data_IF_176696891715
#
_entry.id   IF_176696891715
#
_cell.length_a   1.000
_cell.length_b   1.000
_cell.length_c   1.000
_cell.angle_alpha   90.00
_cell.angle_beta   90.00
_cell.angle_gamma   90.00
#
_symmetry.space_group_name_H-M   'P 1'
#
loop_
_entity.id
_entity.type
_entity.pdbx_description
1 polymer ?
#
# COMPACT_ATOMS: atom_id res chain seq x y z
N UNK A 1 5.28 4.66 -1.52
CA UNK A 1 3.94 4.72 -0.61
C UNK A 1 4.37 3.71 0.82
N UNK A 2 4.70 3.24 2.27
CA UNK A 2 5.43 2.70 3.19
C UNK A 2 4.96 1.38 2.02
N UNK A 3 6.01 0.38 1.91
CA UNK A 3 6.18 -0.45 0.41
C UNK A 3 5.20 -1.95 0.86
N UNK A 4 5.56 -3.13 0.64
CA UNK A 4 4.84 -4.23 0.14
C UNK A 4 4.59 -4.44 1.93
N UNK A 5 5.63 -4.40 2.59
CA UNK A 5 5.47 -5.45 4.21
C UNK A 5 4.93 -4.66 4.96
N UNK A 6 5.18 -3.28 5.10
CA UNK A 6 4.22 -2.00 6.18
C UNK A 6 2.65 -2.42 5.95
N UNK A 7 2.20 -2.58 4.86
CA UNK A 7 0.68 -2.33 4.16
C UNK A 7 0.36 -3.77 4.64
N UNK A 8 0.96 -4.75 4.70
CA UNK A 8 0.53 -6.20 5.64
C UNK A 8 1.13 -6.61 6.86
N UNK A 9 1.89 -5.68 7.45
CA UNK A 9 1.91 -5.72 8.58
C UNK A 9 0.74 -5.17 9.22
N UNK A 10 0.26 -3.84 8.76
CA UNK A 10 -0.67 -3.23 9.44
C UNK A 10 -1.66 -3.42 8.99
N UNK A 11 -2.89 -4.34 8.05
CA UNK A 11 -3.56 -4.95 7.78
C UNK A 11 -4.34 -6.63 8.35
N UNK A 12 -2.84 -6.84 8.40
CA UNK A 12 -2.81 -7.81 9.41
C UNK A 12 -3.33 -7.56 11.22
N UNK A 13 -2.35 -6.38 11.46
CA UNK A 13 -2.86 -5.53 12.83
C UNK A 13 -4.12 -5.62 13.24
N UNK A 14 -4.76 -4.93 12.11
CA UNK A 14 -6.20 -4.31 12.11
C UNK A 14 -7.10 -5.59 12.06
N UNK A 15 -6.79 -7.29 11.37
CA UNK A 15 -7.73 -7.91 11.60
C UNK A 15 -7.65 -8.67 12.49
N UNK A 16 -6.43 -8.32 13.44
CA UNK A 16 -6.44 -9.09 14.37
C UNK A 16 -7.21 -8.60 15.92
N UNK A 17 -7.22 -7.27 15.89
CA UNK A 17 -7.47 -6.17 16.98
C UNK A 17 -9.40 -5.54 16.10
N UNK A 18 -9.82 -6.12 15.29
CA UNK A 18 -10.86 -5.21 14.07
C UNK A 18 -12.12 -5.53 15.28
N UNK A 19 -13.48 -5.21 15.49
CA UNK A 19 -14.53 -5.68 15.89
C UNK A 19 -14.67 -7.10 15.03
N UNK A 20 -16.22 -7.86 15.61
CA UNK A 20 -16.16 -8.92 14.90
C UNK A 20 -16.62 -9.04 13.40
N UNK A 21 -17.49 -7.71 13.53
CA UNK A 21 -18.40 -7.82 12.05
C UNK A 21 -16.98 -7.45 10.83
N UNK A 22 -16.54 -6.50 11.05
CA UNK A 22 -15.33 -5.56 10.36
C UNK A 22 -14.43 -7.44 9.84
N UNK A 23 -13.84 -7.96 10.92
CA UNK A 23 -12.99 -9.04 10.86
C UNK A 23 -13.84 -10.22 9.76
N UNK A 24 -15.23 -10.58 10.10
CA UNK A 24 -15.94 -11.37 9.49
C UNK A 24 -15.96 -10.99 8.04
N UNK A 25 -16.42 -9.25 7.93
CA UNK A 25 -16.40 -8.75 6.32
C UNK A 25 -14.98 -9.49 5.63
N UNK A 26 -13.84 -9.03 6.15
CA UNK A 26 -12.78 -9.18 5.85
C UNK A 26 -12.29 -10.61 5.56
N UNK A 27 -12.72 -11.49 6.57
CA UNK A 27 -12.38 -12.90 6.63
C UNK A 27 -12.76 -13.67 5.36
N UNK A 28 -14.48 -13.21 4.95
CA UNK A 28 -15.32 -13.82 4.13
C UNK A 28 -14.31 -14.33 2.65
N UNK A 29 -13.51 -13.52 2.09
CA UNK A 29 -12.47 -13.61 1.45
C UNK A 29 -10.88 -13.46 1.66
N UNK A 30 -10.23 -14.07 2.35
CA UNK A 30 -8.88 -13.25 3.00
C UNK A 30 -7.99 -12.62 1.79
N UNK A 31 -7.78 -13.88 1.04
CA UNK A 31 -7.31 -13.37 0.10
C UNK A 31 -7.49 -12.02 -0.81
N UNK A 32 -8.28 -11.86 -1.13
CA UNK A 32 -8.77 -10.53 -1.50
C UNK A 32 -9.35 -9.09 -1.00
N UNK A 33 -8.90 -9.71 0.75
CA UNK A 33 -8.47 -8.27 1.25
C UNK A 33 -7.03 -8.54 1.60
N UNK A 34 -5.88 -9.36 1.65
CA UNK A 34 -4.45 -9.61 0.74
C UNK A 34 -3.93 -8.31 -0.02
N UNK A 35 -5.01 -8.89 -0.81
CA UNK A 35 -4.59 -7.98 -2.28
C UNK A 35 -4.88 -6.64 -2.64
N UNK A 36 -6.19 -6.65 -1.58
CA UNK A 36 -6.36 -4.85 -1.43
C UNK A 36 -5.44 -4.09 -0.98
N UNK A 37 -5.07 -4.61 0.46
CA UNK A 37 -3.76 -4.04 1.32
C UNK A 37 -2.93 -3.21 0.15
N UNK A 38 -2.83 -3.27 -0.69
CA UNK A 38 -1.97 -3.17 -2.26
C UNK A 38 -2.24 -1.75 -2.86
N UNK A 39 -4.09 -1.39 -2.47
CA UNK A 39 -4.36 -0.65 -3.31
C UNK A 39 -4.36 -0.26 -4.63
N UNK A 40 -4.35 0.72 -5.30
CA UNK A 40 -4.07 1.10 -6.31
C UNK A 40 -3.03 0.47 -7.14
N UNK A 41 -1.43 0.12 -6.07
CA UNK A 41 -0.94 -0.15 -6.38
C UNK A 41 -0.22 -1.25 -7.35
N UNK A 42 -1.19 -2.14 -7.15
CA UNK A 42 -0.68 -3.26 -8.16
C UNK A 42 -0.83 -2.97 -9.26
N UNK A 43 -1.49 -1.92 -9.84
CA UNK A 43 -1.36 -1.28 -10.83
C UNK A 43 0.21 -0.67 -11.49
N UNK A 44 0.81 -0.79 -10.58
CA UNK A 44 1.96 -0.14 -10.66
C UNK A 44 2.54 -1.39 -11.60
N UNK A 45 2.57 -2.48 -11.63
CA UNK A 45 3.56 -3.61 -11.75
C UNK A 45 2.97 -4.32 -13.14
N UNK A 46 2.09 -3.90 -13.39
CA UNK A 46 1.87 -4.00 -15.07
C UNK A 46 2.65 -3.05 -16.31
N UNK A 47 4.06 -4.09 -16.72
CA UNK A 47 4.84 -3.89 -17.49
C UNK A 47 5.58 -2.44 -16.87
N UNK A 48 5.79 -2.15 -15.61
CA UNK A 48 7.11 -0.91 -15.19
C UNK A 48 7.95 -0.88 -15.63
N UNK A 49 8.61 -1.09 -16.60
CA UNK A 49 9.58 -0.51 -17.35
C UNK A 49 9.23 0.84 -17.94
N UNK A 50 7.90 0.96 -18.14
CA UNK A 50 7.60 1.92 -19.91
C UNK A 50 5.87 2.78 -19.17
N UNK A 51 5.76 3.66 -19.44
CA UNK A 51 4.60 4.33 -18.65
C UNK A 51 3.62 4.06 -19.73
N UNK A 52 2.73 3.63 -19.19
CA UNK A 52 1.47 2.61 -19.95
C UNK A 52 0.25 3.21 -19.45
N UNK A 53 -0.91 2.56 -20.02
CA UNK A 53 -2.62 3.76 -19.58
C UNK A 53 -3.01 2.75 -18.16
N UNK A 54 -2.35 1.28 -17.93
CA UNK A 54 -2.79 0.76 -16.54
C UNK A 54 -1.98 1.22 -15.52
N UNK A 55 -0.76 1.59 -15.45
CA UNK A 55 0.33 2.06 -14.52
C UNK A 55 -0.50 3.20 -14.22
N UNK A 56 -1.13 4.17 -15.75
CA UNK A 56 -1.20 5.33 -15.31
C UNK A 56 -2.89 5.36 -14.28
N UNK A 57 -3.19 4.76 -14.62
CA UNK A 57 -4.57 4.54 -13.46
C UNK A 57 -4.44 4.12 -12.21
N UNK A 58 -3.53 3.74 -11.72
CA UNK A 58 -2.50 3.35 -10.50
C UNK A 58 -2.02 5.26 -9.89
N UNK A 59 -0.99 5.65 -10.80
CA UNK A 59 -0.92 6.71 -10.47
C UNK A 59 -1.86 8.36 -10.34
N UNK A 60 -2.49 8.08 -11.24
CA UNK A 60 -3.46 9.33 -10.70
C UNK A 60 -4.63 9.08 -10.10
N UNK A 61 -4.62 7.78 -9.61
CA UNK A 61 -5.64 7.06 -8.25
C UNK A 61 -4.79 8.43 -7.04
N UNK A 62 -3.49 8.45 -6.85
CA UNK A 62 -3.27 8.83 -5.93
C UNK A 62 -3.26 10.37 -5.67
N UNK A 63 -3.16 10.70 -6.97
CA UNK A 63 -3.80 12.51 -6.79
C UNK A 63 -4.76 12.76 -7.11
N UNK A 64 -5.71 11.84 -6.90
CA UNK A 64 -7.62 12.31 -6.21
C UNK A 64 -7.78 11.74 -5.21
N UNK A 65 -8.99 12.72 -5.31
CA UNK A 65 -9.28 12.06 -3.09
C UNK A 65 -10.32 10.56 -3.73
N UNK A 66 -9.83 10.04 -2.44
CA UNK A 66 -10.37 8.90 -2.51
C UNK A 66 -11.72 8.45 -2.49
N UNK A 67 -12.33 9.44 -2.42
CA UNK A 67 -14.06 9.10 -2.99
C UNK A 67 -14.29 9.24 -4.00
N UNK A 68 -12.77 9.21 -5.46
CA UNK A 68 -13.08 9.31 -6.80
C UNK A 68 -12.89 7.45 -6.74
N UNK A 69 -12.44 6.87 -6.25
CA UNK A 69 -12.80 5.67 -5.96
C UNK A 69 -13.65 5.07 -5.20
N UNK A 70 -13.66 4.83 -4.68
CA UNK A 70 -14.29 4.55 -3.01
C UNK A 70 -15.75 4.73 -3.29
N UNK A 71 -16.46 6.22 -3.45
CA UNK A 71 -17.95 6.24 -4.49
C UNK A 71 -18.49 5.36 -5.32
N UNK A 72 -17.45 5.09 -6.79
CA UNK A 72 -18.02 4.22 -7.51
C UNK A 72 -17.80 2.87 -7.55
N UNK A 73 -17.07 2.49 -6.19
CA UNK A 73 -16.46 0.88 -5.40
C UNK A 73 -17.93 0.87 -5.43
N UNK A 74 -18.63 2.01 -4.12
CA UNK A 74 -19.46 1.30 -3.58
C UNK A 74 -20.99 0.91 -4.26
N UNK A 75 -21.26 2.44 -5.29
CA UNK A 75 -22.41 2.24 -6.26
C UNK A 75 -22.13 0.54 -7.00
N UNK A 76 -20.84 0.06 -7.65
CA UNK A 76 -21.31 -0.93 -7.86
C UNK A 76 -21.29 -2.38 -6.92
N UNK A 77 -20.68 -1.85 -5.92
CA UNK A 77 -21.09 -2.79 -4.75
C UNK A 77 -22.59 -3.02 -4.98
N UNK A 78 -23.64 -2.20 -4.38
CA UNK A 78 -24.85 -2.14 -4.61
C UNK A 78 -25.41 -2.80 -5.55
N UNK A 79 -24.99 -2.55 -6.77
CA UNK A 79 -25.60 -3.70 -8.20
C UNK A 79 -24.98 -4.31 -8.56
N UNK A 80 -24.39 -4.93 -7.54
CA UNK A 80 -23.36 -6.34 -7.71
C UNK A 80 -24.15 -7.56 -6.70
N UNK A 81 -24.46 -8.86 -7.95
CA UNK A 81 -24.92 -9.95 -7.16
C UNK A 81 -24.52 -10.02 -6.00
N UNK A 82 -26.01 -10.55 -5.01
CA UNK A 82 -25.67 -10.95 -3.58
C UNK A 82 -24.26 -12.02 -3.15
N UNK A 83 -23.44 -13.01 -4.47
CA UNK A 83 -23.41 -13.75 -4.35
C UNK A 83 -21.54 -13.32 -4.54
N UNK A 84 -21.31 -12.24 -4.88
CA UNK A 84 -19.75 -11.57 -4.74
C UNK A 84 -19.82 -10.29 -4.30
N UNK A 85 -20.94 -9.86 -3.48
CA UNK A 85 -20.67 -9.12 -2.75
C UNK A 85 -20.14 -8.92 -1.22
N UNK A 86 -19.70 -10.15 -1.10
CA UNK A 86 -18.47 -10.74 0.15
C UNK A 86 -17.51 -10.31 -0.30
N UNK A 87 -17.13 -10.98 -1.32
CA UNK A 87 -15.90 -10.88 -2.25
C UNK A 87 -15.17 -9.81 -2.52
N UNK A 88 -16.33 -8.69 -3.05
CA UNK A 88 -15.80 -7.20 -3.10
C UNK A 88 -15.69 -6.65 -1.73
N UNK A 89 -16.55 -6.40 -0.66
CA UNK A 89 -16.39 -5.98 0.60
C UNK A 89 -15.26 -6.38 1.42
N UNK A 90 -14.50 -7.60 1.40
CA UNK A 90 -13.00 -7.99 1.66
C UNK A 90 -12.02 -7.26 1.10
N UNK A 91 -11.79 -7.09 -0.44
CA UNK A 91 -11.38 -6.66 -1.05
C UNK A 91 -11.09 -5.19 -0.79
N UNK A 92 -12.44 -4.05 -0.57
CA UNK A 92 -12.59 -3.13 -0.49
C UNK A 92 -11.98 -2.37 0.71
N UNK A 93 -12.19 -3.57 2.42
CA UNK A 93 -11.62 -3.33 3.23
C UNK A 93 -10.22 -3.47 3.57
N UNK A 94 -9.42 -4.33 2.85
CA UNK A 94 -8.16 -4.21 2.39
C UNK A 94 -7.53 -2.94 1.95
N UNK A 95 -8.62 -2.13 1.13
CA UNK A 95 -8.33 -1.01 0.02
C UNK A 95 -8.03 0.01 0.81
N UNK A 96 -9.34 0.12 1.97
CA UNK A 96 -9.18 1.13 3.24
C UNK A 96 -8.16 0.91 4.23
N UNK A 97 -7.25 -0.62 4.33
CA UNK A 97 -6.31 -0.23 5.47
C UNK A 97 -5.27 0.07 4.67
N UNK A 98 -5.22 -0.20 3.05
CA UNK A 98 -4.34 0.98 1.98
C UNK A 98 -4.32 2.75 2.40
N UNK A 99 -5.19 3.24 1.55
CA UNK A 99 -5.67 4.06 2.02
C UNK A 99 -5.17 4.76 3.33
N UNK A 100 -5.56 4.39 4.48
CA UNK A 100 -5.18 4.56 5.64
C UNK A 100 -4.01 4.98 6.30
N UNK A 101 -3.04 3.99 5.77
CA UNK A 101 -2.03 4.01 6.04
C UNK A 101 -1.16 5.25 5.12
N UNK A 102 -1.63 5.24 4.12
CA UNK A 102 -0.91 5.87 2.95
C UNK A 102 -1.31 7.54 3.56
N UNK A 103 -2.62 7.58 4.27
CA UNK A 103 -3.12 9.35 4.46
C UNK A 103 -2.29 9.59 5.94
N UNK A 104 -1.80 8.58 6.40
CA UNK A 104 -1.37 8.75 7.56
C UNK A 104 0.26 9.20 7.58
N UNK A 105 0.68 8.25 6.68
CA UNK A 105 2.52 8.18 6.73
C UNK A 105 3.14 9.59 5.65
N UNK A 106 2.16 9.99 4.52
CA UNK A 106 2.46 10.27 3.26
C UNK A 106 2.97 11.96 3.35
N UNK A 107 2.40 12.37 4.64
CA UNK A 107 2.71 13.78 4.78
C UNK A 107 3.62 13.61 5.65
N UNK A 108 4.20 12.70 6.16
CA UNK A 108 6.01 12.76 6.65
C UNK A 108 6.68 12.81 5.63
N UNK A 109 6.65 11.02 4.78
CA UNK A 109 7.59 10.97 3.96
C UNK A 109 7.85 12.48 3.26
N UNK A 110 6.97 12.69 2.52
CA UNK A 110 7.19 13.99 1.43
C UNK A 110 8.05 14.73 2.52
N UNK A 111 7.88 15.02 3.41
CA UNK A 111 8.54 16.15 4.28
C UNK A 111 10.42 15.61 4.60
N UNK A 112 10.72 14.33 4.71
CA UNK A 112 10.93 14.00 5.14
C UNK A 112 12.66 13.92 3.76
N UNK A 113 11.92 13.64 2.29
CA UNK A 113 12.46 13.56 1.54
C UNK A 113 13.71 14.85 0.98
N UNK A 114 12.58 16.10 1.46
CA UNK A 114 13.50 17.16 1.73
C UNK A 114 14.67 16.91 2.44
N UNK A 115 15.34 16.52 3.31
CA UNK A 115 16.48 15.91 3.98
C UNK A 115 17.32 15.47 3.57
N UNK A 116 17.36 14.63 2.31
CA UNK A 116 18.39 14.10 0.50
C UNK A 116 17.89 12.80 1.05
N UNK A 117 17.18 11.50 1.56
CA UNK A 117 16.68 10.71 1.09
C UNK A 117 15.56 10.40 0.16
N UNK A 118 15.73 9.43 -1.01
CA UNK A 118 14.58 9.09 -1.64
C UNK A 118 13.43 8.62 -0.90
N UNK A 119 11.75 8.64 -1.62
CA UNK A 119 11.02 8.34 -1.65
C UNK A 119 11.05 6.88 -1.27
N UNK A 120 11.42 5.97 -1.98
CA UNK A 120 11.13 5.05 -2.03
C UNK A 120 12.58 4.32 -1.38
N UNK A 121 13.74 4.83 -0.48
CA UNK A 121 14.50 4.85 0.37
C UNK A 121 14.28 4.71 1.64
N UNK A 122 13.26 5.91 1.88
CA UNK A 122 12.37 5.48 3.31
C UNK A 122 11.59 4.48 3.31
N UNK A 123 10.77 4.47 2.37
CA UNK A 123 9.90 3.36 2.52
C UNK A 123 10.40 1.79 2.61
N UNK A 124 11.39 1.48 1.89
CA UNK A 124 12.16 0.05 1.52
C UNK A 124 12.72 -0.02 2.76
N UNK A 125 13.57 1.21 3.85
CA UNK A 125 13.98 1.15 5.01
C UNK A 125 12.90 0.69 5.84
N UNK A 126 11.79 1.40 6.15
CA UNK A 126 10.42 1.09 6.95
C UNK A 126 10.06 -0.60 6.80
N UNK A 127 9.83 -1.03 5.49
CA UNK A 127 9.52 -2.24 5.57
C UNK A 127 10.74 -2.84 6.21
N UNK A 128 12.13 -2.69 5.71
CA UNK A 128 12.83 -3.49 6.33
C UNK A 128 12.90 -3.41 7.99
N UNK A 129 12.57 -2.67 8.72
CA UNK A 129 12.90 -2.70 9.92
C UNK A 129 11.71 -2.78 10.43
N UNK A 130 10.52 -3.32 10.30
CA UNK A 130 9.38 -4.10 10.44
C UNK A 130 9.39 -5.53 10.48
N UNK A 131 10.32 -5.96 9.20
CA UNK A 131 11.08 -7.45 9.34
C UNK A 131 12.46 -7.63 9.97
N UNK A 132 12.96 -6.52 10.42
CA UNK A 132 13.96 -7.14 11.29
C UNK A 132 12.61 -7.20 12.96
N UNK A 133 12.35 -6.78 13.30
CA UNK A 133 11.36 -6.49 14.86
C UNK A 133 10.50 -7.59 14.59
N UNK A 134 9.98 -8.06 13.16
CA UNK A 134 9.28 -9.88 13.34
C UNK A 134 10.30 -10.93 13.10
N UNK A 135 11.58 -10.52 13.31
CA UNK A 135 12.77 -11.45 13.34
C UNK A 135 13.13 -12.31 11.57
N UNK A 136 12.45 -12.14 10.55
CA UNK A 136 12.74 -12.07 9.90
C UNK A 136 13.89 -11.45 8.69
N UNK A 137 14.27 -12.10 7.87
CA UNK A 137 15.49 -11.78 7.07
C UNK A 137 15.44 -10.84 5.89
N UNK A 138 15.67 -9.45 6.16
CA UNK A 138 14.80 -8.60 5.34
C UNK A 138 15.80 -8.98 3.39
N UNK A 139 16.58 -9.41 4.06
CA UNK A 139 17.28 -10.11 2.23
C UNK A 139 16.64 -11.01 1.26
N UNK A 140 15.59 -11.90 2.16
CA UNK A 140 15.30 -13.25 1.62
C UNK A 140 13.86 -13.39 1.71
N UNK A 141 13.31 -12.16 2.71
CA UNK A 141 11.77 -12.75 3.12
C UNK A 141 10.94 -12.34 2.19
N UNK A 142 10.04 -12.88 1.29
CA UNK A 142 9.14 -12.71 0.28
C UNK A 142 8.14 -12.38 0.76
N UNK A 143 8.00 -10.52 0.24
CA UNK A 143 6.85 -9.69 0.59
C UNK A 143 5.49 -9.54 -0.56
N UNK A 144 5.41 -10.63 -1.31
CA UNK A 144 4.40 -11.11 -2.10
C UNK A 144 3.61 -12.23 -2.18
N UNK A 145 4.18 -12.90 -0.99
CA UNK A 145 3.55 -14.67 -0.66
C UNK A 145 2.06 -14.50 -0.94
N UNK A 146 1.47 -13.31 0.26
CA UNK A 146 -0.26 -13.67 0.33
C UNK A 146 -0.85 -12.81 -1.25
N UNK A 147 0.05 -12.75 -2.29
CA UNK A 147 -1.08 -12.43 -3.47
C UNK A 147 -1.20 -13.36 -4.27
N UNK A 148 -2.15 -14.17 -4.58
CA UNK A 148 -2.71 -15.05 -5.54
C UNK A 148 -3.32 -14.69 -6.76
N UNK A 149 -2.25 -14.47 -7.98
CA UNK A 149 -3.09 -13.88 -9.23
C UNK A 149 -3.53 -15.01 -9.85
N UNK A 150 -5.14 -14.77 -10.13
CA UNK A 150 -6.17 -15.66 -11.06
C UNK A 150 -7.35 -14.95 -11.60
N UNK A 151 -7.87 -16.07 -12.66
CA UNK A 151 -8.81 -15.39 -13.65
C UNK A 151 -9.61 -14.55 -12.34
N UNK A 152 -10.52 -15.45 -11.36
CA UNK A 152 -10.82 -15.22 -10.32
C UNK A 152 -10.66 -13.75 -9.79
N UNK A 153 -9.92 -13.56 -8.95
CA UNK A 153 -9.36 -12.49 -8.46
C UNK A 153 -9.08 -11.44 -9.33
N UNK A 154 -8.78 -11.44 -10.31
CA UNK A 154 -8.70 -10.48 -11.32
C UNK A 154 -10.02 -9.79 -11.84
N UNK A 155 -11.10 -10.68 -12.27
CA UNK A 155 -12.48 -10.91 -12.71
C UNK A 155 -13.38 -10.14 -11.95
N UNK A 156 -12.89 -10.09 -10.55
CA UNK A 156 -13.17 -9.56 -9.24
C UNK A 156 -12.84 -8.03 -9.29
N UNK A 157 -11.71 -7.83 -9.43
CA UNK A 157 -10.94 -6.50 -9.26
C UNK A 157 -10.97 -5.52 -10.33
N UNK A 158 -10.98 -6.11 -11.48
CA UNK A 158 -10.55 -5.54 -12.51
C UNK A 158 -11.85 -4.40 -12.88
N UNK A 159 -13.55 -4.69 -12.43
CA UNK A 159 -14.52 -3.57 -12.39
C UNK A 159 -14.51 -2.41 -11.71
N UNK A 160 -12.99 -2.29 -10.49
CA UNK A 160 -13.21 -1.34 -9.69
C UNK A 160 -11.90 0.19 -10.08
N UNK A 161 -11.28 -0.20 -11.44
CA UNK A 161 -10.76 0.08 -11.99
C UNK A 161 -11.10 -0.13 -13.78
N UNK A 162 -11.96 1.23 -14.33
CA UNK A 162 -12.39 1.55 -15.17
C UNK A 162 -11.15 1.85 -16.54
N UNK A 163 -11.27 1.02 -17.35
CA UNK A 163 -10.44 1.28 -18.55
C UNK A 163 -9.34 -0.27 -18.32
N UNK A 164 -9.35 -0.99 -17.23
CA UNK A 164 -8.49 -2.07 -16.95
C UNK A 164 -9.13 -3.34 -17.04
N UNK A 165 -8.39 -4.21 -17.85
CA UNK A 165 -9.18 -6.10 -18.02
C UNK A 165 -8.96 -6.46 -16.74
N UNK A 166 -9.76 -7.53 -16.45
CA UNK A 166 -9.27 -8.76 -16.13
C UNK A 166 -7.50 -9.23 -16.18
N UNK A 167 -7.45 -9.99 -18.08
CA UNK A 167 -6.25 -10.10 -17.90
C UNK A 167 -5.44 -8.62 -17.59
N UNK A 168 -5.37 -7.88 -17.89
CA UNK A 168 -4.46 -6.72 -17.05
C UNK A 168 -4.42 -6.52 -15.61
N UNK A 169 -4.98 -6.69 -14.61
CA UNK A 169 -5.28 -7.16 -13.39
C UNK A 169 -4.65 -8.26 -12.95
N UNK A 170 -4.92 -9.29 -13.85
CA UNK A 170 -3.89 -10.81 -13.28
C UNK A 170 -2.63 -10.34 -13.98
N UNK A 171 -1.99 -9.61 -14.86
CA UNK A 171 -0.94 -9.51 -15.09
C UNK A 171 -0.04 -8.66 -14.28
N UNK A 172 -0.99 -7.53 -14.01
CA UNK A 172 -0.21 -6.41 -12.78
C UNK A 172 0.11 -7.12 -11.80
N UNK A 173 -0.56 -8.68 -11.42
CA UNK A 173 -0.79 -8.93 -9.84
C UNK A 173 0.80 -9.75 -10.04
N UNK A 174 0.44 -10.60 -11.16
CA UNK A 174 1.89 -11.57 -11.45
C UNK A 174 2.99 -10.48 -11.62
N UNK A 175 2.83 -9.09 -11.79
CA UNK A 175 3.63 -8.67 -12.09
C UNK A 175 4.76 -8.31 -10.77
N UNK A 176 3.44 -7.90 -9.96
CA UNK A 176 3.54 -7.35 -8.44
C UNK A 176 5.05 -8.31 -8.09
N UNK A 177 4.58 -10.16 -7.93
CA UNK A 177 4.84 -10.87 -7.67
C UNK A 177 6.90 -10.91 -8.14
N UNK A 178 6.66 -11.02 -9.71
CA UNK A 178 8.07 -10.85 -10.47
C UNK A 178 9.18 -10.36 -10.41
N UNK A 179 8.33 -8.89 -10.15
CA UNK A 179 9.61 -7.30 -9.89
C UNK A 179 9.72 -7.67 -8.54
N UNK A 180 9.37 -7.86 -7.03
CA UNK A 180 9.53 -7.94 -5.90
C UNK A 180 10.35 -9.14 -5.67
N UNK A 181 10.28 -9.87 -6.74
CA UNK A 181 11.65 -11.44 -6.48
C UNK A 181 13.03 -10.97 -6.50
N UNK A 182 12.30 -10.26 -8.27
CA UNK A 182 13.62 -9.54 -8.50
C UNK A 182 14.46 -8.83 -7.40
N UNK A 183 14.14 -7.73 -7.42
CA UNK A 183 14.07 -6.75 -6.20
C UNK A 183 14.84 -7.27 -5.22
N UNK A 184 14.85 -8.47 -4.93
CA UNK A 184 15.06 -9.24 -3.50
C UNK A 184 16.58 -9.49 -3.52
N UNK A 185 17.26 -9.53 -4.27
CA UNK A 185 18.96 -9.83 -4.68
C UNK A 185 19.45 -9.84 -3.68
N UNK A 186 19.44 -11.40 -2.98
CA UNK A 186 20.06 -11.26 -1.59
C UNK A 186 21.82 -11.60 -1.71
N UNK A 187 22.36 -11.59 -3.46
CA UNK A 187 23.67 -11.65 -3.12
C UNK A 187 23.71 -10.82 -4.44
N UNK A 188 25.22 -10.49 -3.91
CA UNK A 188 25.92 -9.33 -4.30
C UNK A 188 26.10 -9.23 -5.89
N UNK A 189 25.93 -10.03 -6.99
CA UNK A 189 26.07 -10.35 -8.09
C UNK A 189 24.59 -10.39 -8.59
N UNK A 190 23.22 -10.52 -7.59
CA UNK A 190 22.03 -10.17 -7.91
C UNK A 190 22.26 -9.13 -8.51
N UNK A 191 22.53 -7.97 -6.97
CA UNK A 191 22.44 -6.70 -7.05
C UNK A 191 22.98 -5.81 -8.39
N UNK A 192 24.35 -5.90 -8.60
CA UNK A 192 25.18 -5.78 -9.80
C UNK A 192 24.33 -5.99 -10.85
N UNK A 193 23.55 -7.37 -11.72
CA UNK A 193 22.54 -7.80 -12.25
C UNK A 193 21.91 -6.90 -12.11
N UNK A 194 20.62 -6.89 -11.82
CA UNK A 194 19.22 -5.76 -11.21
C UNK A 194 19.63 -4.33 -11.38
N UNK A 195 21.07 -4.10 -10.94
CA UNK A 195 21.26 -2.50 -10.97
C UNK A 195 21.70 -2.44 -12.77
N UNK A 196 22.40 -3.51 -13.18
CA UNK A 196 22.98 -3.38 -14.58
C UNK A 196 21.85 -3.39 -15.58
N UNK A 197 20.79 -3.75 -15.05
CA UNK A 197 19.62 -3.77 -16.11
C UNK A 197 18.74 -2.39 -16.04
N UNK A 198 18.32 -1.98 -14.47
CA UNK A 198 18.28 -0.46 -14.39
C UNK A 198 18.64 0.20 -15.07
N UNK A 199 20.00 0.66 -14.86
CA UNK A 199 20.47 1.66 -15.90
C UNK A 199 20.19 1.46 -17.29
N UNK A 200 20.24 -0.13 -17.79
CA UNK A 200 19.61 0.32 -19.19
C UNK A 200 18.38 0.75 -19.62
N UNK A 201 17.96 0.78 -18.50
CA UNK A 201 15.97 1.71 -18.35
C UNK A 201 15.94 2.46 -17.98
N UNK A 202 17.02 3.20 -18.04
CA UNK A 202 17.04 4.74 -17.85
C UNK A 202 16.90 5.02 -15.98
N UNK A 203 15.74 4.16 -15.73
CA UNK A 203 15.12 4.46 -14.55
C UNK A 203 16.10 4.20 -12.93
N UNK A 204 17.43 4.27 -12.85
CA UNK A 204 18.21 3.98 -12.31
C UNK A 204 18.54 4.84 -10.63
N UNK A 205 17.82 6.06 -10.60
CA UNK A 205 18.08 6.27 -9.11
C UNK A 205 16.57 6.24 -7.96
N UNK A 206 15.53 5.76 -8.99
CA UNK A 206 13.99 5.47 -8.19
C UNK A 206 14.02 4.21 -7.89
N UNK A 207 14.71 3.01 -8.55
CA UNK A 207 14.49 1.54 -8.68
C UNK A 207 15.57 1.09 -7.70
N UNK A 208 16.70 2.17 -7.83
CA UNK A 208 17.45 1.46 -6.64
C UNK A 208 16.87 1.15 -5.35
N UNK A 209 16.30 2.48 -5.07
CA UNK A 209 15.33 2.80 -3.86
C UNK A 209 14.84 1.53 -3.06
N UNK A 210 14.26 0.65 -4.56
CA UNK A 210 13.44 -0.47 -4.13
C UNK A 210 13.93 -1.75 -3.47
N UNK A 211 15.32 -1.35 -3.65
CA UNK A 211 16.37 -2.69 -3.26
C UNK A 211 16.32 -2.57 -1.72
N UNK A 212 16.08 -3.71 -0.80
CA UNK A 212 16.08 -3.62 0.51
C UNK A 212 17.60 -3.44 0.35
N UNK A 213 18.41 -2.85 1.60
CA UNK A 213 19.78 -2.77 2.08
C UNK A 213 20.38 -3.95 2.96
N UNK A 214 21.80 -4.08 2.80
CA UNK A 214 21.89 -5.34 3.75
C UNK A 214 21.74 -4.63 5.19
N UNK A 215 22.65 -3.58 5.36
CA UNK A 215 22.32 -2.73 6.52
C UNK A 215 21.36 -1.33 7.18
N UNK A 216 21.15 -1.29 8.04
CA UNK A 216 20.32 -0.11 8.15
C UNK A 216 21.11 0.99 7.70
N UNK A 217 19.93 1.68 7.05
CA UNK A 217 20.79 3.68 6.42
C UNK A 217 20.06 4.07 7.84
N UNK A 218 21.57 4.77 8.42
CA UNK A 218 21.24 5.32 9.54
C UNK A 218 20.41 6.77 9.54
N UNK A 219 20.06 6.99 8.21
CA UNK A 219 19.46 8.27 7.81
C UNK A 219 18.02 8.50 8.03
N UNK A 220 17.69 6.79 7.91
CA UNK A 220 16.02 6.55 7.92
C UNK A 220 15.99 6.07 9.33
N UNK A 221 16.55 6.29 10.16
CA UNK A 221 16.39 5.52 11.70
C UNK A 221 15.27 6.35 12.69
N UNK A 222 15.10 7.95 12.35
CA UNK A 222 14.39 8.72 12.61
C UNK A 222 13.11 8.14 12.16
N UNK A 223 12.96 8.61 10.53
CA UNK A 223 12.04 8.21 9.76
C UNK A 223 11.01 6.75 9.74
N UNK A 224 12.30 5.89 10.29
CA UNK A 224 11.24 4.61 10.90
C UNK A 224 10.61 4.51 11.59
N UNK A 225 11.35 5.44 13.54
CA UNK A 225 10.47 5.30 14.31
C UNK A 225 9.30 6.22 13.97
N UNK A 226 9.43 7.61 13.28
CA UNK A 226 7.96 8.22 13.15
C UNK A 226 7.19 7.26 12.17
N UNK A 227 7.24 6.65 11.43
CA UNK A 227 6.25 6.03 10.50
C UNK A 227 6.08 4.35 11.61
N UNK A 228 6.71 4.25 12.46
CA UNK A 228 6.34 2.86 13.34
C UNK A 228 5.16 4.08 13.98
N UNK A 229 5.53 5.41 14.96
CA UNK A 229 4.27 5.90 15.63
C UNK A 229 2.75 6.00 14.55
N UNK A 230 2.81 6.84 13.14
CA UNK A 230 1.74 6.86 12.84
C UNK A 230 1.01 5.98 12.47
N UNK A 231 2.06 4.83 11.81
CA UNK A 231 1.54 3.30 11.55
C UNK A 231 0.57 3.09 12.80
N UNK A 232 0.89 2.97 14.27
CA UNK A 232 0.16 2.72 15.22
C UNK A 232 -0.93 4.14 15.16
N UNK A 233 -0.66 5.07 15.48
CA UNK A 233 -1.83 5.73 15.46
C UNK A 233 -3.15 5.76 14.33
N UNK A 234 -2.84 5.22 12.92
CA UNK A 234 -3.44 4.92 12.19
C UNK A 234 -4.36 3.69 12.15
N UNK A 235 -4.34 2.53 13.04
CA UNK A 235 -4.90 1.93 13.22
C UNK A 235 -6.57 2.37 13.82
N UNK A 236 -6.28 3.33 15.14
CA UNK A 236 -7.90 3.82 15.07
C UNK A 236 -8.81 4.17 14.31
N UNK A 237 -7.85 4.94 13.46
CA UNK A 237 -8.89 6.10 12.62
C UNK A 237 -9.24 4.77 11.29
N UNK A 238 -8.18 4.26 11.08
CA UNK A 238 -8.98 2.85 9.85
C UNK A 238 -9.35 2.14 10.22
N UNK A 239 -10.05 1.53 11.76
CA UNK A 239 -11.30 1.26 12.02
C UNK A 239 -12.66 1.59 12.56
N UNK A 240 -12.40 2.81 12.26
CA UNK A 240 -13.43 4.30 12.26
C UNK A 240 -14.14 4.13 10.84
N UNK A 241 -13.25 4.46 10.38
CA UNK A 241 -12.96 4.37 8.38
C UNK A 241 -13.51 2.81 7.56
N UNK A 242 -13.14 2.07 8.25
CA UNK A 242 -14.26 1.05 7.62
C UNK A 242 -15.09 0.65 8.21
N UNK A 243 -15.31 1.06 9.23
CA UNK A 243 -17.00 0.76 10.12
C UNK A 243 -17.74 1.64 8.87
N UNK A 244 -17.65 3.03 9.16
CA UNK A 244 -18.00 3.76 8.49
C UNK A 244 -18.58 3.84 7.01
N UNK A 245 -17.63 3.10 6.13
CA UNK A 245 -17.77 2.58 4.96
C UNK A 245 -18.66 1.08 4.46
N UNK A 246 -18.43 0.60 5.45
CA UNK A 246 -19.15 -0.62 5.13
C UNK A 246 -20.78 -0.73 5.88
N UNK A 247 -21.02 0.60 6.66
CA UNK A 247 -22.66 0.85 6.68
C UNK A 247 -22.80 1.38 5.24
N UNK A 248 -22.15 2.22 4.59
CA UNK A 248 -22.37 2.69 3.31
C UNK A 248 -22.08 1.65 2.33
N UNK A 249 -21.25 0.15 2.46
CA UNK A 249 -21.62 -0.43 1.40
C UNK A 249 -23.22 -1.24 1.77
N UNK A 250 -24.28 -0.80 2.87
CA UNK A 250 -25.10 -0.95 3.23
C UNK A 250 -26.27 -0.49 2.71
N UNK A 251 -25.98 0.74 3.16
CA UNK A 251 -27.43 1.74 2.71
C UNK A 251 -26.80 3.06 1.92
N UNK A 252 -26.99 2.79 0.12
CA UNK A 252 -26.43 3.53 -0.31
C UNK A 252 -27.10 5.51 -0.36
N UNK A 253 -28.18 5.53 0.63
CA UNK A 253 -28.22 7.12 1.19
C UNK A 253 -27.26 7.54 2.32
N UNK A 254 -26.48 7.07 2.48
CA UNK A 254 -25.84 7.02 3.49
C UNK A 254 -24.30 7.68 3.02
N UNK A 255 -23.87 9.03 3.69
CA UNK A 255 -22.71 9.52 3.02
C UNK A 255 -21.34 9.18 2.93
N UNK A 256 -20.29 9.22 1.65
CA UNK A 256 -18.96 8.48 2.07
C UNK A 256 -18.32 9.30 3.25
N UNK A 257 -17.46 8.72 3.82
CA UNK A 257 -16.92 9.10 5.04
C UNK A 257 -16.14 10.56 4.96
N UNK A 258 -15.91 10.85 5.66
CA UNK A 258 -14.88 12.56 5.54
C UNK A 258 -13.49 12.38 4.86
N UNK A 259 -13.14 11.05 5.54
CA UNK A 259 -11.31 10.97 5.71
C UNK A 259 -11.48 10.78 4.03
N UNK A 260 -12.37 10.31 2.98
CA UNK A 260 -12.11 10.12 1.31
C UNK A 260 -12.51 11.14 0.63
N UNK A 261 -12.39 12.36 1.26
CA UNK A 261 -12.17 13.85 0.88
C UNK A 261 -10.77 13.69 0.37
N UNK A 262 -9.86 13.59 1.01
CA UNK A 262 -8.16 13.60 0.96
C UNK A 262 -7.72 12.63 -0.05
N UNK A 263 -6.62 12.86 -0.86
CA UNK A 263 -6.39 11.95 -1.51
C UNK A 263 -5.25 11.22 -0.81
N UNK A 264 -4.53 9.68 -1.41
CA UNK A 264 -3.39 8.83 -0.89
C UNK A 264 -2.04 9.75 -0.94
N UNK A 265 -2.02 11.04 -1.15
CA UNK A 265 -1.18 11.76 -0.82
C UNK A 265 -0.80 12.71 0.43
N UNK A 266 -0.02 13.64 0.38
CA UNK A 266 0.20 14.12 1.86
C UNK A 266 -1.04 15.47 2.11
N UNK A 267 -1.42 15.16 2.99
CA UNK A 267 -2.93 16.18 3.35
C UNK A 267 -2.59 17.62 3.84
N UNK A 268 -3.35 18.41 3.41
CA UNK A 268 -3.21 19.92 3.95
C UNK A 268 -2.18 20.32 5.17
N UNK A 269 -1.24 20.60 5.02
CA UNK A 269 -0.29 21.43 6.04
C UNK A 269 0.80 20.45 6.59
N UNK A 270 1.33 19.38 5.60
CA UNK A 270 2.61 18.54 5.94
C UNK A 270 4.02 19.04 6.07
N UNK A 271 4.02 20.52 4.83
CA UNK A 271 4.80 21.03 5.13
C UNK A 271 5.11 21.56 6.57
N UNK A 272 4.96 21.77 7.24
CA UNK A 272 4.55 22.19 8.43
C UNK A 272 5.25 20.95 10.13
N UNK A 273 5.66 19.41 9.52
CA UNK A 273 5.58 18.78 10.42
C UNK A 273 7.20 18.32 10.44
N UNK A 274 7.58 18.43 11.93
CA UNK A 274 8.71 18.77 12.47
C UNK A 274 9.37 17.29 11.34
N UNK A 275 10.60 17.63 11.19
CA UNK A 275 11.82 16.15 10.64
C UNK A 275 12.80 16.37 12.18
N UNK A 276 12.73 15.52 13.22
CA UNK A 276 13.49 15.48 14.43
C UNK A 276 14.27 14.39 13.96
N UNK A 277 15.61 14.67 14.86
CA UNK A 277 16.45 13.90 15.20
C UNK A 277 16.04 12.57 15.99
N UNK A 278 16.55 11.75 15.76
CA UNK A 278 16.54 10.21 16.20
C UNK A 278 16.01 10.63 18.05
N UNK A 279 16.88 11.14 18.59
CA UNK A 279 17.02 11.20 20.08
C UNK A 279 15.37 12.08 20.29
N UNK A 280 15.19 13.16 19.56
CA UNK A 280 14.22 14.02 19.98
C UNK A 280 12.91 13.36 19.71
N UNK A 281 13.01 11.90 18.11
CA UNK A 281 12.01 11.85 17.83
C UNK A 281 11.06 10.25 18.67
N UNK A 282 12.30 10.31 19.65
CA UNK A 282 11.61 9.15 20.83
C UNK A 282 11.12 9.86 21.84
N UNK A 283 10.72 11.08 22.23
CA UNK A 283 10.14 11.90 23.13
C UNK A 283 9.02 12.48 22.56
N UNK A 284 8.84 12.15 20.99
CA UNK A 284 7.59 13.19 20.00
C UNK A 284 6.42 11.94 20.55
N UNK A 285 5.44 12.81 19.83
CA UNK A 285 3.89 12.17 20.05
C UNK A 285 3.65 12.60 18.96
N UNK A 286 2.93 11.50 17.92
CA UNK A 286 2.13 12.07 16.82
C UNK A 286 0.63 12.33 16.70
#
# INVERSE_FOLDING_TARGET
>A
MPSTYAHLVFGRSLLASWPKELRQAAGANIELFLIGLHGPDILFYYRPLKPNPVSAVGFGQHEKPAAAFFGPAAELVHRSDESIRADQRAYLLGFICHFALDLACHGYVERKIREGVSHSEIEVEFDRSLMVDDGLDPLRHVLTGHIHPGKENAALIAPFFPGVTAGETDKALRGMIFYNRLLLAPHRWQRDFVTGLLKLTGNDIEMRGLMVKPEPDPRCADSCLRLKKLMAKAEKQCTELAAEYMRCLEDETLPLPEAMKFTFGPAPGWEKLPVLKYEEELAYEV
#
